data_IF_892211382069
#
_entry.id   IF_892211382069
#
_cell.length_a   1.000
_cell.length_b   1.000
_cell.length_c   1.000
_cell.angle_alpha   90.00
_cell.angle_beta   90.00
_cell.angle_gamma   90.00
#
_symmetry.space_group_name_H-M   'P 1'
#
loop_
_entity.id
_entity.type
_entity.pdbx_description
1 polymer ?
#
# COMPACT_ATOMS: atom_id res chain seq x y z
N UNK A 1 4.57 -6.34 -3.30
CA UNK A 1 5.52 -5.70 -3.24
C UNK A 1 5.56 -4.26 -3.16
N UNK A 2 5.33 -3.84 -1.64
CA UNK A 2 5.24 -2.13 -1.25
C UNK A 2 5.95 -1.45 -1.62
N UNK A 3 5.61 0.27 -2.02
CA UNK A 3 6.79 1.17 -2.57
C UNK A 3 6.57 2.25 -1.81
N UNK A 4 7.22 3.07 -1.17
CA UNK A 4 7.24 4.54 -0.50
C UNK A 4 7.79 5.63 -1.84
N UNK A 5 6.90 6.49 -2.01
CA UNK A 5 7.16 7.48 -2.84
C UNK A 5 7.11 9.07 -1.96
N UNK A 6 8.00 9.52 -1.76
CA UNK A 6 8.18 10.95 -1.15
C UNK A 6 7.95 11.93 -2.01
N UNK A 7 6.73 12.70 -1.62
CA UNK A 7 6.78 13.70 -2.52
C UNK A 7 6.62 15.72 -1.67
N UNK A 8 7.20 16.37 -2.02
CA UNK A 8 7.27 17.48 -1.86
C UNK A 8 6.09 17.98 -2.19
N UNK A 9 5.30 18.55 -1.36
CA UNK A 9 3.95 19.58 -1.75
C UNK A 9 4.28 21.57 -1.79
N UNK A 10 3.33 22.33 -2.37
CA UNK A 10 3.66 23.04 -2.75
C UNK A 10 3.67 24.01 -1.46
N UNK A 11 3.15 23.55 -0.04
CA UNK A 11 3.36 24.19 1.15
C UNK A 11 4.58 23.98 1.56
N UNK A 12 5.46 23.11 1.04
CA UNK A 12 6.87 22.68 1.62
C UNK A 12 6.33 21.78 2.68
N UNK A 13 5.35 21.01 2.98
CA UNK A 13 5.00 19.94 3.59
C UNK A 13 5.47 18.88 3.03
N UNK A 14 5.66 17.35 3.56
CA UNK A 14 6.31 15.90 3.14
C UNK A 14 4.91 15.16 2.83
N UNK A 15 4.70 14.82 1.87
CA UNK A 15 3.34 13.43 1.21
C UNK A 15 4.59 12.37 1.59
N UNK A 16 4.17 11.04 2.00
CA UNK A 16 4.66 9.57 1.40
C UNK A 16 3.46 9.29 1.18
N UNK A 17 3.52 8.38 0.13
CA UNK A 17 2.54 7.72 -1.16
C UNK A 17 2.73 6.37 -0.57
N UNK A 18 2.60 5.65 0.24
CA UNK A 18 2.82 3.90 0.20
C UNK A 18 1.81 3.50 -0.95
N UNK A 19 2.29 2.72 -1.83
CA UNK A 19 1.81 2.17 -2.78
C UNK A 19 2.02 0.43 -2.79
N UNK A 20 1.06 -0.25 -2.57
CA UNK A 20 0.84 -1.86 -3.09
C UNK A 20 0.63 -2.74 -3.74
N UNK A 21 1.10 -3.42 -4.37
CA UNK A 21 0.42 -4.21 -5.92
C UNK A 21 0.79 -5.77 -5.58
N UNK A 22 -0.54 -6.45 -5.19
CA UNK A 22 -0.52 -8.02 -4.96
C UNK A 22 -0.55 -9.04 -6.32
N UNK A 23 0.09 -9.36 -6.78
CA UNK A 23 0.50 -10.26 -7.74
C UNK A 23 0.02 -11.66 -7.88
N UNK A 24 -0.74 -12.81 -8.08
CA UNK A 24 -1.31 -14.03 -7.93
C UNK A 24 -0.90 -14.44 -9.30
N UNK A 25 -0.33 -15.41 -9.69
CA UNK A 25 -0.46 -16.58 -10.88
C UNK A 25 -0.23 -15.39 -12.11
N UNK A 26 0.81 -14.74 -12.14
CA UNK A 26 0.74 -13.34 -13.22
C UNK A 26 0.19 -12.29 -13.37
N UNK A 27 -0.71 -12.72 -12.57
CA UNK A 27 -2.19 -11.41 -12.90
C UNK A 27 -1.66 -10.35 -11.84
N UNK A 28 -2.07 -9.33 -11.61
CA UNK A 28 -2.48 -7.54 -10.84
C UNK A 28 -3.55 -8.47 -10.37
N UNK A 29 -3.84 -9.07 -8.54
CA UNK A 29 -5.01 -8.82 -8.22
C UNK A 29 -5.31 -7.53 -8.26
N UNK A 30 -4.67 -6.82 -6.86
CA UNK A 30 -4.82 -5.91 -6.18
C UNK A 30 -3.78 -4.97 -6.24
N UNK A 31 -4.29 -3.79 -6.10
CA UNK A 31 -3.58 -2.26 -6.49
C UNK A 31 -4.23 -1.43 -5.02
N UNK A 32 -2.97 -1.31 -4.42
CA UNK A 32 -3.90 -0.56 -3.34
C UNK A 32 -2.75 1.26 -3.17
N UNK A 33 -3.10 1.88 -2.67
CA UNK A 33 -2.41 3.29 -2.51
C UNK A 33 -2.85 4.05 -1.36
N UNK A 34 -1.93 5.12 -0.41
CA UNK A 34 -2.58 5.41 0.72
C UNK A 34 -1.11 6.13 1.02
N UNK A 35 -2.19 7.86 1.24
CA UNK A 35 -1.05 8.41 1.39
C UNK A 35 -0.57 9.52 2.98
N UNK A 36 0.49 9.74 3.49
CA UNK A 36 0.81 9.71 4.86
C UNK A 36 1.55 11.28 5.24
N UNK A 37 1.21 12.10 6.28
CA UNK A 37 2.15 13.10 6.55
C UNK A 37 3.85 12.19 6.91
N UNK A 38 3.65 11.52 7.41
CA UNK A 38 5.11 10.40 7.82
C UNK A 38 5.31 9.22 7.36
N UNK A 39 6.35 9.19 7.05
CA UNK A 39 7.09 8.06 6.43
C UNK A 39 6.91 6.58 7.42
N UNK A 40 7.57 6.76 8.88
CA UNK A 40 7.38 5.56 9.68
C UNK A 40 5.56 5.30 9.64
N UNK A 41 4.50 5.91 9.70
CA UNK A 41 3.15 5.55 9.42
C UNK A 41 3.04 4.87 7.84
N UNK A 42 3.55 5.38 6.72
CA UNK A 42 3.43 4.86 5.38
C UNK A 42 3.94 3.18 5.47
N UNK A 43 5.36 3.17 6.50
CA UNK A 43 5.81 2.16 6.48
C UNK A 43 5.21 1.20 7.08
N UNK A 44 4.87 1.36 8.36
CA UNK A 44 3.72 0.56 8.92
C UNK A 44 2.74 -0.19 8.76
N UNK A 45 2.15 0.86 7.96
CA UNK A 45 1.04 0.31 7.03
C UNK A 45 0.94 -0.52 5.73
N UNK A 46 2.45 -0.52 5.03
CA UNK A 46 2.43 -1.20 3.79
C UNK A 46 2.74 -2.69 5.08
N UNK A 47 3.48 -2.45 6.17
CA UNK A 47 3.73 -3.75 6.46
C UNK A 47 2.18 -4.70 6.68
N UNK A 48 1.60 -3.89 7.63
CA UNK A 48 0.30 -4.47 7.80
C UNK A 48 -1.07 -5.20 6.53
N UNK A 49 -0.83 -3.95 5.39
CA UNK A 49 -1.35 -4.58 4.43
C UNK A 49 -0.88 -5.87 3.60
N UNK A 50 0.95 -5.95 3.87
CA UNK A 50 1.57 -6.94 3.46
C UNK A 50 0.86 -8.38 4.25
N UNK A 51 1.15 -8.51 5.46
CA UNK A 51 0.65 -9.55 6.43
C UNK A 51 -1.10 -9.49 6.22
N UNK A 52 -1.70 -8.76 6.13
CA UNK A 52 -3.48 -8.76 5.83
C UNK A 52 -3.67 -9.29 4.41
N UNK A 53 -2.79 -8.76 3.43
CA UNK A 53 -3.01 -9.88 1.91
C UNK A 53 -1.76 -11.30 1.94
N UNK A 54 -0.74 -11.14 2.44
CA UNK A 54 -0.49 -12.35 2.95
C UNK A 54 -1.53 -13.54 3.20
N UNK A 55 -2.35 -13.27 3.91
CA UNK A 55 -3.62 -14.32 3.87
C UNK A 55 -4.34 -14.48 2.99
N UNK A 56 -4.87 -15.64 2.09
CA UNK A 56 -5.43 -16.13 0.85
C UNK A 56 -6.80 -15.25 1.59
N UNK A 57 -7.64 -15.65 2.61
CA UNK A 57 -8.81 -15.42 2.85
C UNK A 57 -9.11 -14.08 2.69
N UNK A 58 -8.38 -12.96 3.25
CA UNK A 58 -8.18 -11.61 3.08
C UNK A 58 -8.38 -10.77 1.37
N UNK A 59 -7.82 -11.60 0.80
CA UNK A 59 -6.99 -10.84 -0.50
C UNK A 59 -9.27 -11.59 -0.94
N UNK A 60 -9.50 -12.63 -1.27
CA UNK A 60 -11.03 -13.02 -1.40
C UNK A 60 -12.07 -12.11 -1.02
N UNK A 61 -11.59 -11.34 0.19
CA UNK A 61 -12.66 -10.40 0.53
C UNK A 61 -12.34 -9.32 -0.27
N UNK A 62 -11.21 -8.82 -0.11
CA UNK A 62 -10.78 -7.61 -1.09
C UNK A 62 -11.39 -7.55 -2.66
N UNK A 63 -11.29 -8.88 -2.88
CA UNK A 63 -11.76 -8.69 -4.51
C UNK A 63 -13.38 -9.24 -4.05
N UNK A 64 -14.47 -8.71 -3.40
CA UNK A 64 -15.44 -9.24 -3.24
C UNK A 64 -16.44 -8.16 -3.26
N UNK A 65 -15.92 -6.83 -3.25
CA UNK A 65 -16.74 -5.32 -3.02
C UNK A 65 -16.88 -5.31 -4.33
#
# INVERSE_FOLDING_TARGET
MGTIVKRSRKDGSVAWLAQIVIKRGGKIILRENKTFERRSTASAWLSQREELLGEPEALESALQT
#
